data_IF_680107799963
#
_entry.id   IF_680107799963
#
_cell.length_a   1.000
_cell.length_b   1.000
_cell.length_c   1.000
_cell.angle_alpha   90.00
_cell.angle_beta   90.00
_cell.angle_gamma   90.00
#
_symmetry.space_group_name_H-M   'P 1'
#
loop_
_entity.id
_entity.type
_entity.pdbx_description
1 polymer ?
#
# COMPACT_ATOMS: atom_id res chain seq x y z
N UNK A 1 -7.01 -2.08 -27.05
CA UNK A 1 -6.37 -1.39 -25.50
C UNK A 1 -6.16 0.12 -25.60
N UNK A 2 -6.98 0.39 -25.72
CA UNK A 2 -7.17 2.48 -24.49
C UNK A 2 -7.88 2.26 -24.06
N UNK A 3 -7.24 2.31 -22.81
CA UNK A 3 -6.92 2.18 -21.11
C UNK A 3 -6.43 3.37 -20.51
N UNK A 4 -6.41 3.92 -19.70
CA UNK A 4 -5.94 5.22 -18.82
C UNK A 4 -4.74 5.35 -18.94
N UNK A 5 -3.91 6.14 -19.59
CA UNK A 5 -2.83 6.77 -19.35
C UNK A 5 -2.64 7.48 -18.33
N UNK A 6 -3.35 7.55 -17.32
CA UNK A 6 -3.37 8.64 -15.87
C UNK A 6 -2.27 7.45 -15.45
N UNK A 7 -2.95 6.24 -15.06
CA UNK A 7 -2.42 5.41 -13.84
C UNK A 7 -0.64 5.19 -14.36
N UNK A 8 -0.50 5.10 -15.67
CA UNK A 8 1.29 4.73 -16.03
C UNK A 8 1.69 6.33 -15.85
N UNK A 9 1.22 7.44 -16.49
CA UNK A 9 1.48 8.48 -15.90
C UNK A 9 1.79 8.53 -14.49
N UNK A 10 1.10 8.52 -13.43
CA UNK A 10 1.16 8.50 -12.16
C UNK A 10 2.20 7.48 -11.50
N UNK A 11 2.33 6.58 -12.03
CA UNK A 11 3.80 5.60 -11.38
C UNK A 11 4.74 5.79 -11.70
N UNK A 12 4.67 6.68 -13.26
CA UNK A 12 5.96 7.11 -13.47
C UNK A 12 6.33 8.16 -13.09
N UNK A 13 5.89 9.34 -12.80
CA UNK A 13 5.57 10.53 -11.70
C UNK A 13 6.37 10.17 -10.24
N UNK A 14 5.60 9.65 -10.18
CA UNK A 14 5.57 8.78 -8.62
C UNK A 14 7.53 7.93 -8.67
N UNK A 15 7.55 7.37 -9.58
CA UNK A 15 9.18 6.80 -9.48
C UNK A 15 9.94 7.85 -9.42
N UNK A 16 10.22 8.89 -10.60
CA UNK A 16 10.46 9.68 -11.33
C UNK A 16 11.14 10.61 -9.97
N UNK A 17 9.84 10.53 -8.77
CA UNK A 17 9.87 11.50 -7.56
C UNK A 17 10.61 11.30 -6.20
N UNK A 18 10.36 9.71 -6.14
CA UNK A 18 10.98 8.58 -5.32
C UNK A 18 12.26 8.55 -5.42
N UNK A 19 13.37 8.62 -7.01
CA UNK A 19 14.46 8.25 -7.28
C UNK A 19 14.79 9.40 -7.07
N UNK A 20 14.37 10.78 -7.64
CA UNK A 20 15.36 12.14 -6.97
C UNK A 20 15.48 12.13 -5.43
N UNK A 21 14.76 11.92 -5.01
CA UNK A 21 14.74 11.80 -3.41
C UNK A 21 15.45 10.94 -2.80
N UNK A 22 15.80 9.99 -2.99
CA UNK A 22 16.54 8.71 -2.60
C UNK A 22 18.19 9.39 -3.08
N UNK A 23 18.36 9.68 -4.45
CA UNK A 23 19.46 9.89 -4.98
C UNK A 23 20.16 11.13 -4.20
N UNK A 24 19.39 12.06 -3.65
CA UNK A 24 19.88 13.37 -2.98
C UNK A 24 19.98 12.94 -1.53
N UNK A 25 19.07 11.90 -0.88
CA UNK A 25 19.41 11.68 0.46
C UNK A 25 21.08 10.76 0.21
N UNK A 26 21.25 9.95 -0.82
CA UNK A 26 22.07 8.86 -0.64
C UNK A 26 23.60 9.91 -0.81
N UNK A 27 23.30 11.06 -1.43
CA UNK A 27 24.70 11.76 -1.82
C UNK A 27 24.93 12.84 -0.69
N UNK A 28 23.96 12.96 0.31
CA UNK A 28 23.98 13.88 1.52
C UNK A 28 25.11 12.65 2.70
N UNK A 29 24.52 11.26 2.56
CA UNK A 29 24.83 10.62 3.46
C UNK A 29 26.21 9.71 2.81
N UNK A 30 26.38 9.82 1.83
CA UNK A 30 27.51 8.96 1.24
C UNK A 30 28.77 9.97 1.12
N UNK A 31 28.36 11.03 1.43
CA UNK A 31 29.49 12.78 0.94
C UNK A 31 31.01 12.38 1.21
N UNK A 32 31.52 11.50 2.12
CA UNK A 32 32.50 11.32 2.69
C UNK A 32 32.50 9.88 2.25
N UNK A 33 32.01 9.29 1.55
CA UNK A 33 32.44 8.11 0.72
C UNK A 33 32.65 7.37 -0.73
N UNK A 34 32.53 8.11 -1.50
CA UNK A 34 32.42 8.01 -2.87
C UNK A 34 32.75 6.80 -3.86
N UNK A 35 33.58 5.71 -2.91
CA UNK A 35 33.80 4.22 -2.96
C UNK A 35 32.40 3.60 -2.87
N UNK A 36 31.40 3.96 -2.10
CA UNK A 36 29.76 3.17 -2.25
C UNK A 36 29.33 3.20 -3.27
N UNK A 37 29.48 4.20 -4.36
CA UNK A 37 28.85 4.49 -5.63
C UNK A 37 29.39 3.49 -6.24
N UNK A 38 30.89 3.40 -6.40
CA UNK A 38 31.27 1.98 -7.41
C UNK A 38 30.94 0.80 -6.85
N UNK A 39 29.73 0.15 -8.31
CA UNK A 39 29.05 -0.94 -7.98
C UNK A 39 29.97 -2.16 -8.40
N UNK A 40 30.90 -2.45 -7.52
CA UNK A 40 31.75 -3.96 -7.14
C UNK A 40 30.77 -5.01 -7.32
N UNK A 41 31.40 -5.72 -7.74
CA UNK A 41 30.71 -7.54 -8.38
C UNK A 41 31.13 -8.31 -6.66
N UNK A 42 30.27 -7.68 -5.72
CA UNK A 42 30.61 -8.30 -4.43
C UNK A 42 29.05 -8.32 -3.97
N UNK A 43 28.58 -8.70 -2.38
CA UNK A 43 27.51 -9.11 -2.14
C UNK A 43 26.45 -7.68 -2.29
N UNK A 44 26.60 -6.86 -2.13
CA UNK A 44 26.00 -5.32 -2.85
C UNK A 44 24.96 -5.65 -3.82
N UNK A 45 25.55 -6.46 -5.46
CA UNK A 45 25.25 -6.85 -6.54
C UNK A 45 24.26 -7.68 -6.29
N UNK A 46 24.60 -8.92 -5.53
CA UNK A 46 23.84 -10.17 -5.12
C UNK A 46 22.59 -9.49 -4.40
N UNK A 47 22.74 -8.47 -3.42
CA UNK A 47 21.47 -8.13 -2.47
C UNK A 47 20.43 -7.25 -3.33
N UNK A 48 20.82 -6.60 -4.32
CA UNK A 48 20.23 -5.77 -5.21
C UNK A 48 19.34 -7.24 -6.39
N UNK A 49 19.99 -7.49 -6.89
CA UNK A 49 19.35 -8.77 -7.54
C UNK A 49 18.39 -9.64 -7.10
N UNK A 50 18.42 -9.48 -5.20
CA UNK A 50 17.48 -10.85 -4.77
C UNK A 50 16.21 -10.00 -4.36
N UNK A 51 16.63 -8.87 -4.07
CA UNK A 51 15.52 -7.36 -3.79
C UNK A 51 14.49 -7.37 -5.27
N UNK A 52 15.05 -7.30 -5.97
CA UNK A 52 14.59 -6.79 -7.23
C UNK A 52 13.64 -8.66 -8.00
N UNK A 53 14.12 -9.56 -7.53
CA UNK A 53 13.11 -10.63 -7.45
C UNK A 53 12.18 -10.80 -6.48
N UNK A 54 12.70 -10.67 -5.48
CA UNK A 54 11.47 -10.53 -4.09
C UNK A 54 10.15 -9.37 -4.36
N UNK A 55 10.45 -8.83 -4.75
CA UNK A 55 9.75 -6.85 -5.42
C UNK A 55 8.81 -7.31 -6.31
N UNK A 56 9.38 -8.14 -7.51
CA UNK A 56 8.60 -8.41 -8.88
C UNK A 56 7.62 -9.76 -8.46
N UNK A 57 7.69 -10.48 -7.79
CA UNK A 57 7.16 -11.41 -7.14
C UNK A 57 5.78 -11.08 -6.19
N UNK A 58 6.22 -10.25 -5.53
CA UNK A 58 5.30 -9.40 -4.50
C UNK A 58 4.17 -8.98 -5.31
N UNK A 59 5.02 -7.69 -6.33
CA UNK A 59 3.75 -7.49 -7.43
C UNK A 59 2.92 -8.13 -8.12
N UNK A 60 3.28 -9.12 -8.04
CA UNK A 60 2.37 -9.93 -9.30
C UNK A 60 1.68 -10.86 -8.38
N UNK A 61 2.10 -11.31 -7.47
CA UNK A 61 0.89 -11.58 -6.24
C UNK A 61 -0.17 -10.79 -5.50
N UNK A 62 0.77 -9.47 -5.56
CA UNK A 62 -0.29 -8.12 -5.12
C UNK A 62 -1.57 -7.65 -6.15
N UNK A 63 -0.81 -7.90 -7.20
CA UNK A 63 -1.98 -7.48 -8.57
C UNK A 63 -2.69 -8.43 -8.70
N UNK A 64 -2.45 -9.75 -8.54
CA UNK A 64 -3.19 -10.96 -8.51
C UNK A 64 -4.65 -11.00 -7.53
N UNK A 65 -3.75 -10.65 -6.08
CA UNK A 65 -4.75 -10.67 -5.15
C UNK A 65 -6.19 -9.78 -5.30
N UNK A 66 -5.64 -8.55 -5.67
CA UNK A 66 -6.31 -7.46 -6.05
C UNK A 66 -7.83 -7.80 -6.80
N UNK A 67 -7.09 -8.29 -8.13
CA UNK A 67 -8.19 -8.81 -8.97
C UNK A 67 -9.14 -9.81 -8.95
N UNK A 68 -8.51 -10.85 -7.72
CA UNK A 68 -9.74 -11.83 -7.50
C UNK A 68 -10.21 -11.27 -5.92
N UNK A 69 -9.84 -10.80 -5.19
CA UNK A 69 -10.91 -10.30 -4.03
C UNK A 69 -11.58 -9.29 -4.01
N UNK A 70 -11.29 -8.49 -5.20
CA UNK A 70 -11.81 -7.20 -5.05
C UNK A 70 -11.13 -5.71 -4.58
N UNK A 71 -10.72 -4.64 -4.57
CA UNK A 71 -10.42 -3.40 -4.44
C UNK A 71 -10.60 -3.59 -2.84
N UNK A 72 -11.31 -3.50 -1.92
CA UNK A 72 -11.44 -3.89 -0.64
C UNK A 72 -10.54 -4.88 0.11
N UNK A 73 -10.17 -6.13 -0.75
CA UNK A 73 -8.81 -6.55 0.44
C UNK A 73 -7.94 -5.45 0.07
N UNK A 74 -7.19 -4.79 -0.77
CA UNK A 74 -6.30 -4.01 -0.50
C UNK A 74 -6.45 -2.51 0.50
N UNK A 75 -7.43 -2.52 0.13
CA UNK A 75 -7.94 -1.15 1.12
C UNK A 75 -7.53 -1.44 2.70
N UNK A 76 -8.13 -2.75 3.29
CA UNK A 76 -7.27 -2.97 4.10
C UNK A 76 -6.08 -3.67 4.60
N UNK A 77 -5.22 -4.31 3.98
CA UNK A 77 -4.31 -4.47 3.64
C UNK A 77 -3.26 -3.42 3.98
N UNK A 78 -3.22 -2.08 3.55
CA UNK A 78 -2.58 -1.03 3.00
C UNK A 78 -2.09 -1.14 4.89
N UNK A 79 -2.88 -0.63 5.83
CA UNK A 79 -2.89 0.07 7.58
C UNK A 79 -2.65 -1.05 7.88
N UNK A 80 -3.36 -2.44 7.60
CA UNK A 80 -2.33 -3.65 8.44
C UNK A 80 -1.05 -4.16 7.95
N UNK A 81 -0.35 -3.78 7.24
CA UNK A 81 0.57 -3.86 6.64
C UNK A 81 1.82 -2.99 7.67
N UNK A 82 1.05 -1.66 7.41
CA UNK A 82 1.89 -0.65 8.37
C UNK A 82 2.29 -0.91 9.87
N UNK A 83 0.92 -1.34 10.02
CA UNK A 83 1.18 -1.94 11.52
C UNK A 83 1.80 -2.53 12.19
N UNK A 84 1.88 -4.01 11.27
CA UNK A 84 3.14 -5.23 11.33
C UNK A 84 4.74 -4.48 11.59
N UNK A 85 5.00 -3.48 10.29
CA UNK A 85 6.05 -3.66 9.73
C UNK A 85 6.05 -2.22 11.28
N UNK A 86 5.88 -1.46 11.24
CA UNK A 86 5.97 -0.82 12.74
C UNK A 86 6.27 -1.68 14.09
N UNK A 87 5.20 -2.75 14.04
CA UNK A 87 5.43 -3.30 15.23
C UNK A 87 6.91 -4.11 15.29
N UNK A 88 7.37 -5.09 13.75
CA UNK A 88 8.61 -5.28 14.18
C UNK A 88 9.77 -4.46 13.62
N UNK A 89 9.63 -3.21 13.74
CA UNK A 89 10.41 -2.09 14.03
C UNK A 89 10.80 -2.12 15.67
N UNK A 90 9.46 -1.87 16.29
CA UNK A 90 9.14 -2.08 17.44
C UNK A 90 10.65 -2.85 17.83
N UNK A 91 10.77 -4.37 17.95
CA UNK A 91 11.23 -5.13 18.31
C UNK A 91 12.85 -5.07 17.92
N UNK A 92 13.07 -4.68 16.94
CA UNK A 92 14.66 -4.07 16.83
C UNK A 92 15.08 -2.65 17.27
N UNK A 93 14.39 -2.38 17.35
CA UNK A 93 14.77 -0.53 18.13
C UNK A 93 14.92 0.13 19.64
N UNK A 94 14.06 -0.84 19.96
CA UNK A 94 13.80 -0.40 21.56
C UNK A 94 14.19 0.89 22.16
N UNK A 95 13.20 1.73 21.40
CA UNK A 95 13.86 2.95 21.95
C UNK A 95 12.21 3.77 22.41
N UNK A 96 12.53 5.06 22.78
CA UNK A 96 11.57 5.71 23.49
C UNK A 96 10.09 6.51 22.57
N UNK A 97 10.98 6.85 21.18
CA UNK A 97 10.41 7.54 20.32
C UNK A 97 9.00 6.45 19.57
N UNK A 98 9.46 5.39 19.99
CA UNK A 98 8.63 3.73 19.36
C UNK A 98 7.30 4.24 20.03
N UNK A 99 6.83 4.67 21.03
CA UNK A 99 5.73 4.07 21.79
C UNK A 99 5.03 5.02 21.16
N UNK A 100 5.17 6.47 20.96
CA UNK A 100 4.26 7.21 19.73
C UNK A 100 4.02 6.54 18.54
N UNK A 101 5.28 6.58 18.02
CA UNK A 101 4.83 5.56 16.54
C UNK A 101 3.91 4.63 16.89
N UNK A 102 3.86 3.62 17.18
CA UNK A 102 2.97 2.62 17.70
C UNK A 102 1.34 2.78 18.34
N UNK A 103 1.32 3.99 18.58
CA UNK A 103 0.37 4.60 19.14
C UNK A 103 -0.21 5.31 18.06
N UNK A 104 0.40 6.10 17.31
CA UNK A 104 -0.12 6.68 16.28
C UNK A 104 -0.21 5.30 15.22
N UNK A 105 0.12 4.75 15.18
CA UNK A 105 -0.08 3.37 14.26
C UNK A 105 -1.46 2.62 14.17
N UNK A 106 -1.66 2.47 15.52
CA UNK A 106 -3.04 2.40 15.90
C UNK A 106 -4.18 3.28 15.88
N UNK A 107 -3.98 3.96 15.94
CA UNK A 107 -4.79 5.03 15.85
C UNK A 107 -5.39 5.62 14.53
N UNK A 108 -4.12 5.68 13.28
CA UNK A 108 -4.49 5.56 11.65
C UNK A 108 -5.57 4.19 11.63
N UNK A 109 -4.98 3.23 12.03
CA UNK A 109 -5.65 1.57 11.95
C UNK A 109 -6.82 2.01 11.91
N UNK A 110 -7.43 2.26 13.32
CA UNK A 110 -8.54 2.10 13.60
C UNK A 110 -9.59 3.65 12.93
N UNK A 111 -9.07 4.06 12.82
CA UNK A 111 -9.54 5.40 12.07
C UNK A 111 -10.06 5.24 10.33
N UNK A 112 -9.32 4.39 9.76
CA UNK A 112 -9.03 3.27 8.63
C UNK A 112 -10.55 2.32 8.60
N UNK A 113 -10.54 1.64 9.95
CA UNK A 113 -11.50 0.87 10.15
C UNK A 113 -12.82 1.20 10.04
N UNK A 114 -12.67 2.55 11.13
CA UNK A 114 -13.86 3.10 10.94
C UNK A 114 -14.54 3.71 9.26
N UNK A 115 -13.83 3.75 9.02
CA UNK A 115 -14.46 4.60 7.48
C UNK A 115 -14.60 3.35 6.78
N UNK A 116 -13.74 2.42 6.78
CA UNK A 116 -14.38 0.99 5.71
C UNK A 116 -15.39 0.29 6.15
N UNK A 117 -15.90 0.46 7.88
CA UNK A 117 -17.15 0.08 8.55
C UNK A 117 -18.30 0.72 8.06
N UNK A 118 -18.05 2.72 8.04
CA UNK A 118 -19.00 3.28 7.73
C UNK A 118 -19.20 2.99 5.99
N UNK A 119 -18.23 2.78 4.84
CA UNK A 119 -18.52 2.30 3.33
C UNK A 119 -19.07 1.00 2.94
N UNK A 120 -18.76 0.15 4.06
CA UNK A 120 -19.70 -1.34 4.26
C UNK A 120 -21.07 -1.45 4.22
N UNK A 121 -21.86 -0.34 5.45
CA UNK A 121 -23.07 -0.37 5.92
C UNK A 121 -23.75 0.66 4.62
N UNK A 122 -23.10 2.12 4.11
CA UNK A 122 -23.59 2.48 2.77
C UNK A 122 -23.80 1.47 1.82
N UNK A 123 -23.18 0.21 1.43
CA UNK A 123 -23.31 -0.61 0.50
C UNK A 123 -24.32 -1.31 0.75
N UNK A 124 -24.57 -1.70 1.96
CA UNK A 124 -25.49 -2.95 2.39
C UNK A 124 -26.96 -1.90 2.17
N UNK A 125 -27.10 -0.70 3.16
CA UNK A 125 -28.08 0.55 2.85
C UNK A 125 -28.52 0.39 1.01
N UNK A 126 -27.69 0.88 0.13
CA UNK A 126 -27.82 0.85 -1.34
C UNK A 126 -28.63 -0.39 -2.03
N UNK A 127 -27.79 -1.58 -1.42
CA UNK A 127 -28.47 -2.85 -1.68
C UNK A 127 -29.78 -3.20 -1.16
N UNK A 128 -30.14 -2.64 -0.09
CA UNK A 128 -31.33 -3.21 0.53
C UNK A 128 -32.53 -2.17 0.02
N UNK A 129 -32.37 -0.80 -0.47
CA UNK A 129 -33.07 0.38 -1.10
C UNK A 129 -33.50 -0.32 -2.77
N UNK A 130 -32.52 -0.68 -3.60
CA UNK A 130 -32.16 -1.27 -4.70
C UNK A 130 -33.62 -2.74 -4.70
N UNK A 131 -33.27 -3.80 -3.76
CA UNK A 131 -34.37 -4.45 -3.38
C UNK A 131 -35.36 -4.39 -3.24
N UNK A 132 -35.66 -3.10 -2.20
CA UNK A 132 -36.74 -3.06 -2.15
C UNK A 132 -37.85 -2.46 -2.99
N UNK A 133 -36.77 -1.84 -4.27
CA UNK A 133 -37.49 -1.01 -5.06
C UNK A 133 -37.94 -1.67 -6.33
N UNK A 134 -37.09 -2.98 -6.57
CA UNK A 134 -38.00 -4.09 -7.15
C UNK A 134 -38.48 -4.76 -6.75
N UNK A 135 -39.26 -4.90 -5.59
CA UNK A 135 -40.17 -5.80 -4.93
C UNK A 135 -41.37 -4.77 -5.10
N UNK A 136 -41.39 -3.77 -4.90
CA UNK A 136 -42.60 -2.66 -5.10
C UNK A 136 -43.09 -2.64 -6.82
N UNK A 137 -42.45 -2.62 -7.93
CA UNK A 137 -43.22 -2.44 -9.28
C UNK A 137 -43.92 -3.53 -9.70
N UNK A 138 -44.26 -4.78 -8.97
CA UNK A 138 -44.76 -5.91 -9.77
C UNK A 138 -46.11 -5.99 -8.82
N UNK A 139 -46.61 -5.22 -7.35
CA UNK A 139 -47.53 -5.29 -7.01
C UNK A 139 -49.00 -4.32 -7.03
N UNK A 140 -48.42 -2.85 -8.27
CA UNK A 140 -49.43 -2.34 -9.02
C UNK A 140 -49.55 -3.07 -9.86
N UNK A 141 -49.59 -4.09 -10.23
CA UNK A 141 -50.37 -4.40 -12.31
C UNK A 141 -51.15 -5.36 -11.55
N UNK A 142 -51.92 -6.06 -10.74
CA UNK A 142 -52.99 -6.76 -10.61
C UNK A 142 -54.32 -6.48 -10.17
#
# INVERSE_FOLDING_TARGET
MSTYPAAFTVSFLYTVSVSIVTSMIGLVVEKNNPSVWIIRFDITLITIVTMAIITSVYYVIHSWTVRHKGPLYLAIFKPLSILIAVVMSAVFLNDSLYLGCLIGGLLITLGFYAVMWGKANEEKDQLLLVSGKERTPLLLNG
#
